data_IF_441160143303
#
_entry.id   IF_441160143303
#
_cell.length_a   1.000
_cell.length_b   1.000
_cell.length_c   1.000
_cell.angle_alpha   90.00
_cell.angle_beta   90.00
_cell.angle_gamma   90.00
#
_symmetry.space_group_name_H-M   'P 1'
#
loop_
_entity.id
_entity.type
_entity.pdbx_description
1 polymer ?
#
# COMPACT_ATOMS: atom_id res chain seq x y z
N UNK A 1 14.18 26.61 16.66
CA UNK A 1 14.53 25.04 16.00
C UNK A 1 14.80 24.52 17.63
N UNK A 2 14.36 23.12 17.91
CA UNK A 2 14.93 22.57 19.25
C UNK A 2 16.47 21.63 18.82
N UNK A 3 17.06 21.33 20.00
CA UNK A 3 18.10 20.70 20.32
C UNK A 3 17.34 19.06 20.02
N UNK A 4 18.24 18.21 19.22
CA UNK A 4 18.04 16.67 19.18
C UNK A 4 18.72 15.70 20.26
N UNK A 5 17.86 15.01 21.11
CA UNK A 5 17.77 13.70 21.99
C UNK A 5 17.98 12.34 21.65
N UNK A 6 18.48 11.78 21.14
CA UNK A 6 18.94 10.32 21.19
C UNK A 6 19.58 9.76 21.99
N UNK A 7 18.92 8.33 22.16
CA UNK A 7 19.01 7.17 22.71
C UNK A 7 19.30 5.71 22.20
N UNK A 8 20.48 5.66 22.24
CA UNK A 8 20.86 4.28 21.73
C UNK A 8 21.48 2.88 22.78
N UNK A 9 20.98 1.97 22.12
CA UNK A 9 20.88 0.75 23.07
C UNK A 9 22.28 0.29 23.07
N UNK A 10 23.07 -0.01 24.41
CA UNK A 10 24.25 -0.68 24.11
C UNK A 10 24.72 -1.61 24.21
N UNK A 11 23.48 -2.71 24.20
CA UNK A 11 23.82 -3.72 24.04
C UNK A 11 23.39 -4.09 22.55
N UNK A 12 22.50 -3.64 21.96
CA UNK A 12 21.98 -4.03 20.70
C UNK A 12 22.68 -3.03 19.81
N UNK A 13 22.87 -1.44 19.83
CA UNK A 13 23.56 -0.71 19.01
C UNK A 13 22.16 -0.04 18.03
N UNK A 14 21.13 -0.11 18.81
CA UNK A 14 19.64 0.29 17.99
C UNK A 14 19.46 1.57 18.84
N UNK A 15 18.88 2.55 18.16
CA UNK A 15 18.04 3.47 18.53
C UNK A 15 16.56 3.36 18.93
N UNK A 16 16.63 3.22 20.36
CA UNK A 16 15.50 2.67 21.09
C UNK A 16 14.38 4.17 21.29
N UNK A 17 15.12 5.37 21.29
CA UNK A 17 13.90 6.46 21.85
C UNK A 17 14.49 7.52 20.71
N UNK A 18 14.24 8.71 20.56
CA UNK A 18 14.16 10.54 20.71
C UNK A 18 13.64 11.12 21.04
N UNK A 19 13.87 12.67 21.27
CA UNK A 19 12.95 13.50 21.37
C UNK A 19 13.76 15.29 20.47
N UNK A 20 12.95 15.80 20.86
CA UNK A 20 13.31 17.15 20.12
C UNK A 20 12.81 18.17 21.68
N UNK A 21 13.94 19.04 21.39
CA UNK A 21 13.49 20.46 22.73
C UNK A 21 12.69 20.77 22.03
N UNK A 22 11.63 21.65 22.62
CA UNK A 22 10.66 22.82 22.03
C UNK A 22 10.90 24.32 22.14
N UNK A 23 10.84 25.33 22.03
CA UNK A 23 11.00 26.49 22.13
C UNK A 23 11.79 26.84 23.50
N UNK A 24 10.90 26.05 24.86
CA UNK A 24 11.45 26.68 25.86
C UNK A 24 12.35 25.52 26.39
N UNK A 25 13.38 24.67 25.81
CA UNK A 25 14.02 23.86 26.27
C UNK A 25 13.49 22.55 26.62
N UNK A 26 12.35 22.64 26.51
CA UNK A 26 11.38 21.07 27.10
C UNK A 26 11.74 19.77 26.48
N UNK A 27 12.06 18.83 26.76
CA UNK A 27 12.17 17.60 25.95
C UNK A 27 11.81 16.31 26.65
N UNK A 28 11.23 15.42 26.22
CA UNK A 28 10.67 13.99 26.62
C UNK A 28 10.75 12.86 25.88
N UNK A 29 11.94 11.69 26.44
CA UNK A 29 11.85 10.82 25.42
C UNK A 29 11.37 9.66 26.24
N UNK A 30 10.42 8.38 25.68
CA UNK A 30 10.22 7.44 26.64
C UNK A 30 11.26 5.93 25.91
N UNK A 31 12.00 5.65 27.49
CA UNK A 31 12.87 4.55 27.60
C UNK A 31 12.20 3.50 27.85
N UNK A 32 13.30 2.41 28.01
CA UNK A 32 12.87 1.44 28.10
C UNK A 32 13.62 0.91 29.78
N UNK A 33 13.08 0.63 31.40
CA UNK A 33 13.63 0.64 32.16
C UNK A 33 15.16 -0.69 32.33
N UNK A 34 15.76 -0.56 33.34
CA UNK A 34 16.55 -1.54 33.63
C UNK A 34 17.14 -1.45 31.97
N UNK A 35 18.08 -0.44 31.07
CA UNK A 35 18.43 -1.07 30.14
C UNK A 35 19.35 0.48 29.34
N UNK A 36 20.85 -0.03 29.18
CA UNK A 36 21.56 0.84 29.31
C UNK A 36 22.05 1.30 27.97
N UNK A 37 21.94 2.93 28.51
CA UNK A 37 22.10 3.82 26.81
C UNK A 37 22.62 4.74 26.80
N UNK A 38 23.15 4.62 25.77
CA UNK A 38 24.05 6.03 24.98
C UNK A 38 23.30 7.32 24.39
N UNK A 39 23.48 8.37 25.75
CA UNK A 39 22.78 9.70 25.31
C UNK A 39 23.39 10.15 24.33
N UNK A 40 22.69 10.86 23.24
CA UNK A 40 23.35 12.17 22.62
C UNK A 40 23.10 13.40 22.01
N UNK A 41 22.77 14.33 22.73
CA UNK A 41 22.39 15.89 22.14
C UNK A 41 23.17 16.95 21.82
N UNK A 42 22.04 16.89 20.61
CA UNK A 42 22.84 17.54 19.41
C UNK A 42 21.92 19.26 19.03
N UNK A 43 23.04 20.09 19.01
CA UNK A 43 22.20 21.08 18.27
C UNK A 43 23.18 21.99 17.51
N UNK A 44 22.46 22.56 16.02
CA UNK A 44 23.24 22.88 15.14
C UNK A 44 23.57 24.77 15.64
N UNK A 45 25.87 24.32 15.71
CA UNK A 45 26.79 25.21 16.47
C UNK A 45 26.63 25.12 17.66
N UNK A 46 26.38 24.29 18.61
CA UNK A 46 26.54 23.44 19.46
C UNK A 46 27.52 22.19 19.32
N UNK A 47 28.69 21.93 20.77
CA UNK A 47 29.13 20.99 20.82
C UNK A 47 28.10 20.19 21.13
N UNK A 48 28.30 18.62 20.50
CA UNK A 48 27.21 17.68 21.23
C UNK A 48 27.84 17.14 22.75
N UNK A 49 26.76 16.99 23.35
CA UNK A 49 26.77 16.33 24.54
C UNK A 49 26.32 14.84 24.36
N UNK A 50 27.64 13.84 24.88
CA UNK A 50 27.47 12.44 25.00
C UNK A 50 27.72 11.68 26.00
N UNK A 51 26.76 10.78 26.55
CA UNK A 51 27.01 10.11 28.00
C UNK A 51 26.23 8.63 27.99
N UNK A 52 27.14 7.89 28.90
CA UNK A 52 26.25 6.80 29.00
C UNK A 52 25.44 6.57 30.30
N UNK A 53 24.00 5.98 30.68
CA UNK A 53 23.21 5.81 31.38
C UNK A 53 22.40 4.53 31.60
N UNK A 54 22.19 4.42 32.99
CA UNK A 54 20.90 2.81 32.93
C UNK A 54 19.82 3.70 33.80
N UNK A 55 18.80 3.32 32.99
CA UNK A 55 17.40 3.72 33.53
C UNK A 55 17.10 3.02 34.58
N UNK A 56 16.85 3.11 35.75
CA UNK A 56 16.16 2.51 37.28
C UNK A 56 14.57 3.31 36.94
N UNK A 57 14.46 4.21 36.77
CA UNK A 57 13.56 5.22 37.29
C UNK A 57 13.31 6.25 36.49
N UNK A 58 12.28 7.44 36.36
CA UNK A 58 11.94 8.62 35.73
C UNK A 58 13.52 9.51 35.73
N UNK A 59 13.95 9.90 35.26
CA UNK A 59 15.04 11.16 34.79
C UNK A 59 14.79 12.44 34.46
N UNK A 60 14.83 13.37 35.31
CA UNK A 60 14.67 14.90 34.54
C UNK A 60 15.96 14.77 34.91
N UNK A 61 16.96 15.43 33.61
CA UNK A 61 18.13 16.21 33.66
C UNK A 61 18.63 17.37 32.86
N UNK A 62 19.19 18.75 33.39
CA UNK A 62 19.04 19.77 32.21
C UNK A 62 20.71 19.54 31.68
N UNK A 63 20.52 19.72 30.52
CA UNK A 63 21.92 20.12 29.52
C UNK A 63 22.13 21.65 29.18
N UNK A 64 23.40 21.58 29.19
CA UNK A 64 23.68 23.27 28.65
C UNK A 64 24.61 23.20 27.59
N UNK A 65 24.47 23.60 26.30
CA UNK A 65 24.85 23.52 25.54
C UNK A 65 26.35 24.19 25.16
N UNK A 66 27.26 23.99 25.00
CA UNK A 66 28.03 24.80 24.71
C UNK A 66 28.48 25.45 22.96
N UNK A 67 28.75 26.44 22.51
CA UNK A 67 28.56 26.96 21.35
C UNK A 67 29.85 26.82 20.62
N UNK A 68 30.09 26.04 19.61
CA UNK A 68 31.15 25.58 19.34
C UNK A 68 31.72 26.58 18.36
N UNK A 69 32.85 27.29 18.83
CA UNK A 69 33.35 28.82 18.56
C UNK A 69 35.10 27.74 17.97
N UNK A 70 34.76 27.63 16.96
CA UNK A 70 36.41 27.04 16.42
C UNK A 70 36.25 27.20 14.43
N UNK A 71 36.86 27.70 14.01
CA UNK A 71 37.20 27.94 12.30
C UNK A 71 38.36 26.87 12.31
N UNK A 72 38.02 25.16 12.21
CA UNK A 72 39.81 24.21 12.03
C UNK A 72 39.20 24.01 10.79
N UNK A 73 40.24 23.47 9.71
CA UNK A 73 40.43 22.41 8.81
C UNK A 73 39.15 21.50 8.25
N UNK A 74 37.87 21.41 7.87
CA UNK A 74 37.08 21.18 7.70
C UNK A 74 37.44 19.34 7.48
N UNK A 75 37.52 18.09 8.86
CA UNK A 75 37.08 17.36 8.62
C UNK A 75 35.22 17.51 8.56
N UNK A 76 34.96 17.01 8.29
CA UNK A 76 33.52 17.41 8.06
C UNK A 76 32.79 16.12 8.16
N UNK A 77 32.38 16.21 9.22
CA UNK A 77 31.66 14.94 10.25
C UNK A 77 30.38 15.11 9.33
N UNK A 78 29.58 15.40 8.32
CA UNK A 78 28.11 15.11 7.84
C UNK A 78 27.58 14.75 9.28
N UNK A 79 27.26 14.51 10.40
CA UNK A 79 26.34 13.75 11.24
C UNK A 79 24.61 13.88 10.57
N UNK A 80 24.52 13.20 9.90
CA UNK A 80 23.06 12.59 9.90
C UNK A 80 22.34 12.40 10.82
N UNK A 81 21.52 13.52 11.11
CA UNK A 81 20.29 12.96 11.98
C UNK A 81 19.48 12.44 12.29
N UNK A 82 19.23 11.02 13.30
CA UNK A 82 18.15 9.73 12.93
C UNK A 82 16.93 10.58 12.38
N UNK A 83 16.30 11.21 13.14
CA UNK A 83 15.25 12.46 12.53
C UNK A 83 15.67 13.99 12.75
N UNK A 84 14.99 14.28 11.48
CA UNK A 84 14.90 15.61 11.50
C UNK A 84 13.22 16.03 11.02
N UNK A 85 13.08 17.28 12.05
CA UNK A 85 11.67 17.84 11.34
C UNK A 85 11.56 18.73 10.60
N UNK A 86 10.91 18.75 9.57
CA UNK A 86 11.56 20.41 8.50
C UNK A 86 9.81 20.74 7.91
N UNK A 87 9.06 21.54 8.69
CA UNK A 87 7.86 21.89 8.86
C UNK A 87 6.83 21.11 9.03
N UNK A 88 6.06 20.36 7.84
CA UNK A 88 4.93 19.65 7.87
C UNK A 88 5.46 18.65 7.91
N UNK A 89 6.85 17.82 7.48
CA UNK A 89 7.76 16.65 7.18
C UNK A 89 8.62 16.14 8.19
N UNK A 90 8.35 15.02 8.47
CA UNK A 90 9.30 14.10 9.36
C UNK A 90 10.56 13.86 8.19
N UNK A 91 11.64 13.52 8.70
CA UNK A 91 12.53 12.96 7.94
C UNK A 91 13.10 11.79 8.69
N UNK A 92 13.62 10.30 8.19
CA UNK A 92 13.89 9.48 9.33
C UNK A 92 14.93 9.61 8.45
N UNK A 93 16.48 9.54 8.66
CA UNK A 93 17.46 8.45 8.31
C UNK A 93 17.09 7.14 8.39
N UNK A 94 17.09 6.63 7.13
CA UNK A 94 16.98 5.27 7.86
C UNK A 94 18.10 4.10 7.66
N UNK A 95 19.56 4.73 7.91
CA UNK A 95 20.62 4.13 8.58
C UNK A 95 20.57 3.61 9.89
N UNK A 96 19.98 4.72 10.78
CA UNK A 96 19.77 4.89 11.67
C UNK A 96 19.06 3.94 12.50
N UNK A 97 17.76 3.30 11.66
CA UNK A 97 16.76 2.29 12.20
C UNK A 97 17.10 0.66 11.89
N UNK A 98 18.16 0.99 10.71
CA UNK A 98 18.54 -0.27 10.30
C UNK A 98 19.57 -1.10 11.12
N UNK A 99 18.99 -2.33 11.24
CA UNK A 99 19.95 -3.22 12.09
C UNK A 99 20.44 -4.11 11.34
N UNK A 100 20.85 -4.15 10.12
CA UNK A 100 21.03 -4.93 8.87
C UNK A 100 20.36 -6.80 8.67
N UNK A 101 19.26 -6.21 9.40
CA UNK A 101 18.53 -7.93 9.21
C UNK A 101 17.56 -7.38 8.27
N UNK A 102 16.98 -6.26 8.28
CA UNK A 102 15.56 -5.78 7.35
C UNK A 102 15.80 -6.28 5.24
N UNK A 103 15.12 -6.54 5.50
CA UNK A 103 14.57 -7.27 3.67
C UNK A 103 14.54 -6.05 3.04
N UNK A 104 12.99 -5.43 3.40
CA UNK A 104 12.18 -4.90 2.74
C UNK A 104 11.88 -3.62 3.42
N UNK A 105 11.01 -2.62 2.66
CA UNK A 105 10.76 -1.37 3.26
C UNK A 105 9.94 -1.32 4.45
N UNK A 106 9.05 -2.56 4.38
CA UNK A 106 8.11 -2.69 6.00
C UNK A 106 9.09 -3.03 6.55
N UNK A 107 10.18 -3.70 6.41
CA UNK A 107 10.90 -4.08 7.78
C UNK A 107 11.46 -2.80 8.38
N UNK A 108 11.76 -1.84 7.68
CA UNK A 108 12.46 -0.33 8.01
C UNK A 108 11.54 0.56 8.88
N UNK A 109 10.14 0.05 8.33
CA UNK A 109 9.18 0.97 8.65
C UNK A 109 9.16 0.77 9.70
N UNK A 110 9.00 -0.55 10.39
CA UNK A 110 8.24 -1.06 11.12
C UNK A 110 9.45 -0.42 12.64
N UNK A 111 10.74 -0.22 12.34
CA UNK A 111 11.51 0.31 13.18
C UNK A 111 11.66 2.14 13.47
N UNK A 112 10.46 2.59 12.70
CA UNK A 112 10.20 4.01 12.48
C UNK A 112 9.38 4.15 13.86
N UNK A 113 9.98 5.15 15.42
CA UNK A 113 8.94 5.66 16.41
C UNK A 113 7.96 6.12 15.33
N UNK A 114 6.77 6.05 16.29
CA UNK A 114 5.24 6.34 15.89
C UNK A 114 4.92 5.91 14.54
N UNK A 115 5.36 4.87 13.80
CA UNK A 115 4.90 4.10 12.16
C UNK A 115 4.74 2.88 13.07
N UNK A 116 3.38 2.11 12.69
CA UNK A 116 3.10 0.95 12.34
C UNK A 116 2.52 0.04 11.43
N UNK A 117 3.30 -0.84 10.78
CA UNK A 117 2.80 -1.42 9.59
C UNK A 117 2.66 -3.25 10.05
N UNK A 118 0.94 -3.25 9.55
CA UNK A 118 0.27 -4.28 10.05
C UNK A 118 0.72 -5.40 9.25
N UNK A 119 0.20 -6.83 9.26
CA UNK A 119 0.04 -7.44 8.41
C UNK A 119 -0.42 -7.65 7.25
N UNK A 120 -1.28 -7.09 6.80
CA UNK A 120 -2.21 -6.42 5.70
C UNK A 120 -1.21 -5.21 4.77
N UNK A 121 -0.01 -5.11 5.26
CA UNK A 121 0.60 -4.01 4.85
C UNK A 121 -0.09 -2.49 5.13
N UNK A 122 -0.49 -2.08 5.61
CA UNK A 122 -1.72 -0.67 5.94
C UNK A 122 -0.36 -0.50 7.26
N UNK A 123 -0.01 0.76 6.79
CA UNK A 123 0.95 1.55 7.29
C UNK A 123 0.27 3.10 8.21
N UNK A 124 0.33 3.25 9.75
CA UNK A 124 -0.28 4.06 10.06
C UNK A 124 0.86 4.71 10.33
N UNK A 125 0.84 6.02 10.47
CA UNK A 125 1.68 6.86 11.70
C UNK A 125 1.01 7.73 12.34
N UNK A 126 1.23 7.69 13.45
CA UNK A 126 0.22 8.74 14.46
C UNK A 126 -0.88 8.68 14.82
N UNK A 127 -0.83 7.15 14.26
CA UNK A 127 -2.48 6.49 14.62
C UNK A 127 -3.11 6.94 13.07
N UNK A 128 -3.16 7.58 12.57
CA UNK A 128 -3.88 7.90 10.96
C UNK A 128 -2.95 7.20 9.81
N UNK A 129 -3.92 6.39 8.99
CA UNK A 129 -3.60 5.36 8.01
C UNK A 129 -2.64 6.66 7.26
N UNK A 130 -1.87 6.05 6.16
CA UNK A 130 -1.12 6.53 5.02
C UNK A 130 -1.54 5.86 3.92
N UNK A 131 -1.90 7.54 3.20
CA UNK A 131 -2.50 7.59 2.13
C UNK A 131 -1.63 6.60 0.92
N UNK A 132 -0.75 6.89 0.39
CA UNK A 132 0.12 6.62 -0.55
C UNK A 132 1.73 6.52 -0.08
N UNK A 133 2.31 6.16 -1.06
CA UNK A 133 4.24 6.40 -1.16
C UNK A 133 4.59 6.54 -2.49
N UNK A 134 5.37 7.21 -2.20
CA UNK A 134 6.11 7.58 -3.39
C UNK A 134 7.31 7.35 -3.18
N UNK A 135 8.07 7.42 -4.29
CA UNK A 135 9.73 7.30 -4.22
C UNK A 135 10.13 8.29 -5.08
N UNK A 136 11.04 9.14 -4.54
CA UNK A 136 11.60 10.52 -4.95
C UNK A 136 10.28 11.79 -5.25
N UNK A 137 9.42 11.50 -4.79
CA UNK A 137 8.54 12.18 -4.96
C UNK A 137 7.22 12.18 -6.16
N UNK A 138 7.56 10.49 -6.78
CA UNK A 138 6.38 10.10 -7.67
C UNK A 138 5.95 8.92 -7.24
N UNK A 139 4.45 8.76 -7.65
CA UNK A 139 3.50 7.68 -7.21
C UNK A 139 4.51 6.61 -7.51
N UNK A 140 4.84 5.00 -6.75
CA UNK A 140 5.33 4.10 -6.53
C UNK A 140 4.01 3.37 -6.90
N UNK A 141 3.74 2.14 -8.22
CA UNK A 141 2.46 1.80 -8.70
C UNK A 141 0.79 2.46 -7.53
N UNK A 142 0.96 3.92 -8.62
CA UNK A 142 -0.19 4.49 -7.90
C UNK A 142 -0.25 4.57 -6.61
N UNK A 143 0.64 4.69 -5.93
CA UNK A 143 0.88 5.12 -4.55
C UNK A 143 0.67 4.47 -3.34
N UNK A 144 0.36 2.91 -4.00
CA UNK A 144 0.04 1.25 -3.20
C UNK A 144 1.30 1.63 -1.84
N UNK A 145 0.54 1.70 -0.74
CA UNK A 145 1.24 1.30 0.43
C UNK A 145 1.91 -0.40 0.30
N UNK A 146 0.97 -1.33 0.53
CA UNK A 146 1.83 -2.43 0.53
C UNK A 146 2.57 -2.79 -0.43
N UNK A 147 2.18 -2.55 -2.10
CA UNK A 147 3.14 -2.97 -2.68
C UNK A 147 4.78 -2.18 -2.89
N UNK A 148 4.63 -0.98 -2.56
CA UNK A 148 6.19 -0.41 -1.89
C UNK A 148 6.72 -1.04 -0.75
N UNK A 149 5.83 -1.28 -0.06
CA UNK A 149 6.84 -1.42 1.79
C UNK A 149 6.88 -3.29 0.90
N UNK A 150 6.34 -3.74 0.79
CA UNK A 150 6.25 -5.06 0.70
C UNK A 150 7.85 -5.94 -0.36
N UNK A 151 7.98 -4.44 -1.36
CA UNK A 151 8.88 -5.20 -2.42
C UNK A 151 9.80 -4.39 -2.49
N UNK A 152 10.06 -2.96 -2.32
CA UNK A 152 11.37 -2.10 -2.22
C UNK A 152 12.29 -2.92 -0.91
N UNK A 153 13.34 -2.87 -1.65
CA UNK A 153 14.76 -3.52 -0.91
C UNK A 153 15.05 -2.11 0.56
N UNK A 154 14.70 -2.74 1.08
CA UNK A 154 15.76 -1.87 2.51
C UNK A 154 16.77 -1.21 2.06
N UNK A 155 18.16 -1.71 1.67
CA UNK A 155 19.18 -1.07 0.86
C UNK A 155 19.17 -0.55 0.06
N UNK A 156 18.01 -0.33 -0.80
CA UNK A 156 17.53 0.87 -1.41
C UNK A 156 17.46 2.19 -0.79
N UNK A 157 16.64 2.19 0.34
CA UNK A 157 16.05 3.35 1.42
C UNK A 157 17.15 4.29 1.85
N UNK A 158 17.19 5.17 1.47
CA UNK A 158 18.08 6.12 2.31
C UNK A 158 17.52 6.99 3.27
N UNK A 159 16.02 7.58 2.99
CA UNK A 159 15.39 8.81 3.87
C UNK A 159 14.38 8.14 3.86
N UNK A 160 13.18 8.24 4.77
CA UNK A 160 12.19 8.56 4.78
C UNK A 160 11.35 9.97 5.05
N UNK A 161 10.58 10.18 4.29
CA UNK A 161 10.12 11.46 4.85
C UNK A 161 8.86 11.07 4.72
N UNK A 162 7.69 11.28 6.55
CA UNK A 162 6.63 11.20 6.59
C UNK A 162 5.95 13.08 6.14
N UNK A 163 4.86 13.23 5.27
CA UNK A 163 4.52 14.24 5.09
C UNK A 163 2.97 14.50 5.67
N UNK A 164 3.32 15.33 6.76
CA UNK A 164 1.64 15.49 7.48
C UNK A 164 1.06 16.52 6.06
N UNK A 165 -0.08 16.58 6.80
CA UNK A 165 -0.62 17.17 5.89
C UNK A 165 -0.85 17.45 4.40
N UNK A 166 -0.87 15.89 3.86
CA UNK A 166 -0.59 15.49 2.21
C UNK A 166 -1.52 16.11 1.62
N UNK A 167 -1.44 16.87 0.88
CA UNK A 167 -2.65 17.52 -0.38
C UNK A 167 -1.73 16.70 -1.77
N UNK A 168 -2.75 15.74 -2.89
CA UNK A 168 -2.64 15.23 -3.61
C UNK A 168 -2.42 16.41 -4.97
N UNK A 169 -3.34 17.87 -4.63
CA UNK A 169 -3.23 18.74 -5.80
C UNK A 169 -2.76 19.79 -5.00
N UNK A 170 -1.57 20.71 -4.95
CA UNK A 170 -0.74 21.38 -4.90
C UNK A 170 -1.99 22.64 -4.49
N UNK A 171 -2.50 23.09 -5.50
CA UNK A 171 -3.15 24.34 -5.29
C UNK A 171 -4.44 24.33 -4.38
N UNK A 172 -4.74 23.15 -3.99
CA UNK A 172 -5.58 23.10 -2.76
C UNK A 172 -5.00 22.72 -1.48
N UNK A 173 -4.16 23.12 -0.79
CA UNK A 173 -2.99 23.09 0.08
C UNK A 173 -3.95 23.48 1.29
N UNK A 174 -4.31 24.95 0.48
CA UNK A 174 -4.69 26.23 1.92
C UNK A 174 -6.39 26.29 1.79
N UNK A 175 -7.07 25.25 0.85
CA UNK A 175 -8.37 25.21 1.07
C UNK A 175 -9.17 23.49 1.52
N UNK A 176 -8.23 22.64 1.31
CA UNK A 176 -8.55 21.64 1.99
C UNK A 176 -8.18 21.12 3.40
N UNK A 177 -9.11 21.08 4.06
CA UNK A 177 -8.77 20.63 5.72
C UNK A 177 -7.89 19.14 5.58
N UNK A 178 -6.65 18.81 5.32
CA UNK A 178 -6.19 17.70 5.20
C UNK A 178 -4.91 17.68 6.58
N UNK A 179 -5.23 17.91 7.82
CA UNK A 179 -4.90 17.96 9.64
C UNK A 179 -4.49 16.16 10.01
N UNK A 180 -5.36 15.55 9.07
CA UNK A 180 -5.11 13.70 9.57
C UNK A 180 -4.73 13.05 8.09
N UNK A 181 -3.75 14.09 7.00
CA UNK A 181 -3.45 13.48 6.04
C UNK A 181 -2.05 13.31 5.80
N UNK A 182 -1.93 11.76 5.87
CA UNK A 182 -0.57 11.14 5.70
C UNK A 182 0.38 10.44 4.51
N UNK A 183 0.91 11.05 3.91
CA UNK A 183 2.11 10.28 3.14
C UNK A 183 3.68 10.35 3.44
N UNK A 184 3.63 8.81 2.42
CA UNK A 184 5.45 9.04 2.59
C UNK A 184 5.82 8.96 1.51
N UNK A 185 7.13 9.47 1.56
CA UNK A 185 8.11 9.61 0.33
C UNK A 185 9.16 9.15 1.16
N UNK A 186 10.08 8.04 -0.22
CA UNK A 186 11.09 7.67 -0.10
C UNK A 186 11.84 8.44 -0.66
N UNK A 187 12.93 8.72 -0.06
CA UNK A 187 14.38 8.98 -0.59
C UNK A 187 15.55 7.82 -0.92
N UNK A 188 15.90 7.24 -2.20
CA UNK A 188 17.26 6.57 -2.34
C UNK A 188 18.15 6.40 -1.89
N UNK A 189 19.09 5.64 -1.85
CA UNK A 189 20.54 6.09 -1.14
C UNK A 189 21.16 6.46 -2.37
N UNK A 190 21.66 7.29 -2.49
CA UNK A 190 23.15 7.67 -3.55
C UNK A 190 23.19 6.31 -4.31
N UNK A 191 23.81 6.34 -5.81
CA UNK A 191 24.02 4.73 -6.60
C UNK A 191 22.78 4.56 -6.66
N UNK A 192 21.46 4.83 -6.19
CA UNK A 192 20.58 3.40 -6.45
C UNK A 192 19.26 4.68 -7.34
N UNK A 193 19.46 5.05 -8.43
CA UNK A 193 19.05 5.76 -8.98
C UNK A 193 18.64 4.86 -10.08
N UNK A 194 18.94 3.99 -10.52
CA UNK A 194 18.47 3.27 -11.18
C UNK A 194 18.88 1.48 -10.88
N UNK A 195 17.77 0.83 -10.64
CA UNK A 195 18.23 -0.77 -10.36
C UNK A 195 16.74 -1.57 -10.44
N UNK A 196 17.28 -2.71 -10.63
CA UNK A 196 16.35 -3.98 -10.69
C UNK A 196 16.45 -4.36 -9.13
N UNK A 197 14.56 -4.43 -8.98
CA UNK A 197 14.54 -5.43 -7.86
C UNK A 197 13.68 -6.24 -8.09
N UNK A 198 13.58 -7.37 -6.93
CA UNK A 198 12.17 -8.16 -7.11
C UNK A 198 12.71 -9.92 -6.45
N UNK A 199 11.45 -10.44 -6.49
CA UNK A 199 11.52 -12.06 -5.89
C UNK A 199 10.68 -12.93 -6.78
N UNK A 200 11.68 -14.24 -6.86
CA UNK A 200 10.88 -15.36 -7.59
C UNK A 200 10.70 -16.38 -6.73
N UNK A 201 8.94 -16.56 -6.41
CA UNK A 201 8.81 -17.53 -5.81
C UNK A 201 8.25 -18.73 -6.26
N UNK A 202 8.52 -19.88 -6.44
CA UNK A 202 8.87 -20.95 -7.11
C UNK A 202 8.75 -22.25 -6.21
N UNK A 203 7.60 -22.94 -6.34
CA UNK A 203 7.41 -24.52 -5.57
C UNK A 203 6.34 -25.26 -6.59
N UNK A 204 6.66 -26.76 -6.06
CA UNK A 204 5.88 -28.00 -6.89
C UNK A 204 4.97 -28.94 -5.83
N UNK A 205 4.73 -29.37 -5.40
CA UNK A 205 4.04 -30.37 -4.72
C UNK A 205 3.57 -31.74 -5.40
N UNK A 206 2.81 -33.28 -4.12
CA UNK A 206 2.06 -33.72 -4.96
C UNK A 206 1.13 -33.45 -5.91
N UNK A 207 0.88 -34.70 -6.99
CA UNK A 207 -0.31 -34.57 -7.44
C UNK A 207 0.13 -33.25 -8.38
N UNK A 208 1.29 -32.83 -9.32
CA UNK A 208 1.30 -31.88 -10.00
C UNK A 208 1.26 -30.00 -9.60
N UNK A 209 0.80 -30.30 -8.57
CA UNK A 209 0.44 -28.64 -8.02
C UNK A 209 2.09 -27.81 -7.65
N UNK A 210 2.02 -26.59 -8.37
CA UNK A 210 2.32 -26.15 -8.75
C UNK A 210 2.07 -24.29 -7.85
N UNK A 211 3.33 -24.01 -7.84
CA UNK A 211 3.22 -22.26 -7.62
C UNK A 211 4.75 -21.59 -8.23
N UNK A 212 4.32 -20.39 -9.02
CA UNK A 212 5.15 -19.71 -9.68
C UNK A 212 4.39 -18.50 -9.75
N UNK A 213 5.18 -17.07 -9.14
CA UNK A 213 5.13 -16.12 -8.49
C UNK A 213 6.30 -15.08 -8.57
N UNK A 214 6.88 -14.65 -9.90
CA UNK A 214 7.39 -14.21 -10.01
C UNK A 214 7.20 -12.21 -9.83
N UNK A 215 8.00 -11.72 -9.07
CA UNK A 215 8.03 -9.93 -9.05
C UNK A 215 8.94 -9.05 -9.31
N UNK A 216 9.22 -8.41 -10.52
CA UNK A 216 10.02 -8.08 -11.03
C UNK A 216 9.68 -6.60 -10.73
N UNK A 217 10.62 -5.40 -10.83
CA UNK A 217 10.48 -4.22 -11.20
C UNK A 217 11.75 -3.54 -11.47
N UNK A 218 11.49 -2.63 -11.91
CA UNK A 218 12.77 -1.39 -12.33
C UNK A 218 12.17 -0.05 -12.28
N UNK A 219 13.31 0.83 -11.47
CA UNK A 219 13.12 2.00 -11.03
C UNK A 219 14.54 2.52 -11.84
N UNK A 220 13.87 3.76 -12.21
CA UNK A 220 14.76 4.94 -13.05
C UNK A 220 14.25 6.52 -12.24
N UNK A 221 14.47 7.60 -12.56
CA UNK A 221 14.50 8.57 -12.16
C UNK A 221 12.90 9.11 -13.02
N UNK A 222 13.04 8.73 -14.53
CA UNK A 222 12.57 9.12 -15.54
C UNK A 222 11.54 8.12 -15.88
N UNK A 223 11.35 6.91 -15.51
CA UNK A 223 10.92 5.40 -16.03
C UNK A 223 10.55 4.53 -14.83
N UNK A 224 9.55 3.86 -14.12
CA UNK A 224 9.55 2.79 -13.38
C UNK A 224 8.32 1.50 -14.57
N UNK A 225 9.28 0.59 -14.19
CA UNK A 225 8.34 -0.73 -14.84
C UNK A 225 8.41 -1.49 -13.93
N UNK A 226 7.23 -2.47 -13.79
CA UNK A 226 7.26 -3.67 -13.08
C UNK A 226 6.24 -4.47 -13.79
N UNK A 227 6.54 -5.99 -13.04
CA UNK A 227 5.38 -7.12 -13.63
C UNK A 227 5.43 -7.56 -12.15
N UNK A 228 4.20 -7.93 -12.05
CA UNK A 228 3.94 -9.22 -11.05
C UNK A 228 3.09 -10.50 -11.56
N UNK A 229 3.42 -11.60 -11.29
CA UNK A 229 2.82 -12.39 -11.92
C UNK A 229 2.85 -13.82 -10.63
N UNK A 230 1.77 -14.47 -10.85
CA UNK A 230 1.07 -15.59 -10.10
C UNK A 230 0.55 -16.54 -10.62
N UNK A 231 0.99 -17.99 -11.07
CA UNK A 231 -0.12 -19.24 -11.29
C UNK A 231 0.46 -20.19 -10.06
N UNK A 232 -1.04 -20.38 -9.92
CA UNK A 232 -0.91 -21.26 -8.70
C UNK A 232 -1.97 -22.30 -8.89
N UNK A 233 -1.88 -23.47 -8.07
CA UNK A 233 -2.98 -24.42 -7.29
C UNK A 233 -3.05 -24.72 -6.34
N UNK A 234 -2.71 -24.35 -5.43
CA UNK A 234 -2.11 -24.28 -4.24
C UNK A 234 -3.50 -23.99 -3.08
N UNK A 235 -4.47 -24.09 -3.74
CA UNK A 235 -6.17 -23.51 -3.35
C UNK A 235 -6.11 -21.96 -2.57
N UNK A 236 -5.34 -21.17 -3.39
CA UNK A 236 -5.06 -19.52 -2.79
C UNK A 236 -4.99 -18.70 -3.93
N UNK A 237 -6.87 -18.03 -4.11
CA UNK A 237 -6.81 -17.08 -5.39
C UNK A 237 -5.38 -16.30 -5.55
N UNK A 238 -4.91 -15.77 -6.77
CA UNK A 238 -3.59 -15.29 -6.88
C UNK A 238 -3.90 -13.57 -6.71
N UNK A 239 -5.28 -13.28 -6.77
CA UNK A 239 -5.80 -12.02 -6.46
C UNK A 239 -6.56 -12.03 -5.84
N UNK A 240 -6.57 -11.27 -4.50
CA UNK A 240 -7.84 -11.11 -3.41
C UNK A 240 -8.82 -9.79 -4.04
N UNK A 241 -9.83 -9.66 -3.44
CA UNK A 241 -10.61 -8.52 -3.41
C UNK A 241 -10.03 -7.55 -3.27
N UNK A 242 -9.36 -7.39 -2.20
CA UNK A 242 -8.72 -6.21 -1.91
C UNK A 242 -7.61 -5.97 -2.69
N UNK A 243 -6.66 -6.80 -3.43
CA UNK A 243 -5.84 -6.38 -4.56
C UNK A 243 -6.70 -6.12 -5.83
N UNK A 244 -7.63 -6.39 -5.58
CA UNK A 244 -8.53 -5.87 -7.07
C UNK A 244 -9.00 -3.83 -6.61
N UNK A 245 -9.56 -3.88 -5.51
CA UNK A 245 -9.69 -2.28 -5.38
C UNK A 245 -8.62 -1.43 -5.22
N UNK A 246 -7.35 -1.84 -4.90
CA UNK A 246 -6.46 -1.35 -4.98
C UNK A 246 -5.82 -1.30 -6.04
N UNK A 247 -5.85 -1.96 -7.14
CA UNK A 247 -5.17 -1.83 -8.59
C UNK A 247 -6.66 -1.14 -8.98
N UNK A 248 -7.45 -1.39 -9.06
CA UNK A 248 -8.39 -0.09 -9.66
C UNK A 248 -8.00 0.82 -9.75
N UNK A 249 -7.48 1.77 -8.75
CA UNK A 249 -6.59 2.85 -8.97
C UNK A 249 -7.47 3.70 -7.72
N UNK A 250 -7.48 3.07 -6.37
CA UNK A 250 -7.85 3.60 -5.31
C UNK A 250 -9.09 4.55 -5.15
N UNK A 251 -9.97 3.86 -6.18
CA UNK A 251 -11.24 5.10 -6.00
C UNK A 251 -11.61 5.44 -4.78
N UNK A 252 -10.67 5.02 -4.25
CA UNK A 252 -11.20 5.72 -2.41
C UNK A 252 -11.20 7.50 -2.65
N UNK A 253 -10.02 7.63 -3.41
CA UNK A 253 -10.24 9.40 -3.84
C UNK A 253 -11.57 9.94 -4.21
N UNK A 254 -12.26 8.58 -5.33
CA UNK A 254 -13.79 9.66 -5.89
C UNK A 254 -14.02 9.78 -4.65
N UNK A 255 -14.77 9.03 -3.76
CA UNK A 255 -15.71 8.81 -2.79
C UNK A 255 -15.27 10.38 -1.53
N UNK A 256 -14.14 11.62 -1.74
CA UNK A 256 -14.25 12.29 -0.38
C UNK A 256 -14.87 13.12 -0.28
N UNK A 257 -15.16 14.00 -1.65
CA UNK A 257 -15.36 15.70 -1.90
C UNK A 257 -16.43 15.96 -2.92
N UNK A 258 -16.57 15.07 -3.93
CA UNK A 258 -17.50 15.64 -5.23
C UNK A 258 -19.35 14.82 -4.77
N UNK A 259 -19.73 14.25 -3.73
CA UNK A 259 -20.88 13.88 -3.90
C UNK A 259 -21.31 12.54 -4.61
N UNK A 260 -20.16 12.25 -5.53
CA UNK A 260 -20.61 11.21 -6.85
C UNK A 260 -20.05 10.10 -6.05
N UNK A 261 -20.79 8.99 -5.23
CA UNK A 261 -20.76 7.94 -5.00
C UNK A 261 -20.54 6.91 -6.25
N UNK A 262 -19.38 6.51 -6.63
CA UNK A 262 -19.07 5.48 -8.05
C UNK A 262 -19.68 4.28 -7.40
N UNK A 263 -21.15 3.54 -7.25
CA UNK A 263 -21.40 2.24 -7.17
C UNK A 263 -21.00 1.05 -7.39
N UNK A 264 -19.33 0.98 -7.20
CA UNK A 264 -18.86 -0.07 -8.21
C UNK A 264 -19.29 -1.59 -7.16
N UNK A 265 -20.36 -1.63 -6.65
CA UNK A 265 -21.17 -3.11 -6.08
C UNK A 265 -21.63 -3.58 -6.83
N UNK A 266 -22.04 -2.91 -8.27
CA UNK A 266 -22.69 -4.13 -9.30
C UNK A 266 -21.92 -4.50 -10.28
N UNK A 267 -20.69 -4.08 -10.79
CA UNK A 267 -19.93 -4.28 -11.61
C UNK A 267 -19.00 -5.72 -11.21
N UNK A 268 -18.91 -5.65 -9.67
CA UNK A 268 -18.47 -6.20 -8.97
C UNK A 268 -18.52 -7.73 -8.28
N UNK A 269 -20.36 -8.25 -8.61
CA UNK A 269 -20.88 -9.04 -8.05
C UNK A 269 -20.07 -10.59 -8.62
N UNK A 270 -19.33 -10.56 -9.63
CA UNK A 270 -18.50 -11.80 -10.15
C UNK A 270 -17.37 -12.04 -9.04
N UNK A 271 -16.98 -10.78 -8.33
CA UNK A 271 -15.81 -10.92 -7.59
C UNK A 271 -16.08 -11.76 -6.14
N UNK A 272 -17.48 -12.05 -6.30
CA UNK A 272 -18.20 -12.75 -5.23
C UNK A 272 -17.95 -14.17 -5.19
N UNK A 273 -17.01 -14.83 -5.80
CA UNK A 273 -16.85 -15.94 -5.90
C UNK A 273 -15.42 -16.70 -5.79
N UNK A 274 -14.87 -14.92 -5.89
CA UNK A 274 -13.13 -15.05 -4.94
C UNK A 274 -13.35 -15.60 -3.76
N UNK A 275 -13.83 -15.49 -2.36
CA UNK A 275 -13.53 -15.79 -1.20
C UNK A 275 -14.27 -17.33 -1.06
N UNK A 276 -14.42 -18.05 -1.84
CA UNK A 276 -14.14 -19.47 -1.55
C UNK A 276 -13.63 -20.53 -0.63
N UNK A 277 -13.57 -20.22 1.00
CA UNK A 277 -12.99 -21.01 1.58
C UNK A 277 -13.67 -22.13 1.56
N UNK A 278 -14.56 -22.45 1.18
CA UNK A 278 -15.42 -24.05 0.80
C UNK A 278 -14.70 -24.26 -0.44
N UNK A 279 -13.91 -24.01 -1.57
CA UNK A 279 -13.14 -24.47 -2.68
C UNK A 279 -12.63 -25.74 -2.51
N UNK A 280 -12.72 -27.09 -3.43
CA UNK A 280 -12.05 -28.21 -3.36
C UNK A 280 -11.24 -27.79 -4.07
N UNK A 281 -10.91 -26.83 -5.16
CA UNK A 281 -9.91 -26.94 -6.13
C UNK A 281 -9.48 -25.11 -6.11
N UNK A 282 -8.85 -24.94 -6.41
CA UNK A 282 -8.52 -22.98 -6.77
C UNK A 282 -7.62 -23.41 -8.04
N UNK A 283 -7.67 -23.38 -9.46
CA UNK A 283 -6.52 -22.90 -10.14
C UNK A 283 -6.54 -21.26 -10.39
N UNK A 284 -5.16 -20.12 -10.37
CA UNK A 284 -5.52 -19.48 -9.95
C UNK A 284 -4.19 -18.66 -11.28
N UNK A 285 -4.58 -17.50 -11.94
CA UNK A 285 -3.26 -17.07 -12.78
C UNK A 285 -3.75 -15.58 -12.77
N UNK A 286 -2.42 -14.97 -12.26
CA UNK A 286 -2.61 -13.27 -12.54
C UNK A 286 -1.01 -12.80 -13.29
N UNK A 287 -1.18 -11.70 -13.73
CA UNK A 287 -0.44 -11.32 -14.46
C UNK A 287 -0.48 -9.39 -14.41
N UNK A 288 0.01 -8.88 -13.62
CA UNK A 288 0.21 -7.25 -13.71
C UNK A 288 1.06 -6.51 -14.55
N UNK A 289 0.86 -5.90 -14.61
CA UNK A 289 2.35 -5.17 -15.14
C UNK A 289 2.06 -3.14 -14.64
N UNK A 290 2.77 -2.69 -14.99
CA UNK A 290 2.40 -0.90 -14.25
C UNK A 290 4.10 -0.51 -15.06
N UNK A 291 3.80 1.05 -15.59
CA UNK A 291 4.58 1.72 -16.27
C UNK A 291 4.14 3.54 -15.57
N UNK A 292 5.49 4.03 -15.61
CA UNK A 292 5.56 4.94 -15.16
C UNK A 292 6.87 5.78 -16.09
N UNK A 293 6.28 7.21 -16.80
CA UNK A 293 7.50 7.54 -17.38
C UNK A 293 7.04 9.35 -17.01
N UNK A 294 7.89 9.96 -17.07
CA UNK A 294 7.92 11.10 -16.23
C UNK A 294 9.22 12.28 -16.88
N UNK A 295 8.60 13.33 -17.13
CA UNK A 295 10.17 14.55 -17.73
C UNK A 295 9.88 15.98 -16.72
N UNK A 296 11.40 16.05 -16.63
CA UNK A 296 11.45 17.69 -16.11
C UNK A 296 10.60 19.17 -16.04
N UNK A 297 9.53 18.72 -17.18
CA UNK A 297 8.80 19.65 -17.88
C UNK A 297 7.44 19.49 -16.99
N UNK A 298 7.21 18.50 -15.80
CA UNK A 298 5.95 18.18 -15.15
C UNK A 298 5.25 16.98 -15.93
N UNK A 299 5.48 16.66 -17.20
CA UNK A 299 4.61 15.86 -17.63
C UNK A 299 5.22 14.35 -17.25
N UNK A 300 4.13 13.93 -16.93
CA UNK A 300 3.99 12.12 -16.46
C UNK A 300 2.31 11.58 -17.21
N UNK A 301 3.21 10.52 -17.69
CA UNK A 301 2.50 8.82 -18.22
C UNK A 301 2.56 8.10 -17.49
N UNK A 302 1.53 7.50 -17.19
CA UNK A 302 1.19 6.20 -16.12
C UNK A 302 0.22 5.39 -17.06
N UNK A 303 0.55 4.28 -16.23
CA UNK A 303 -0.64 3.13 -16.90
C UNK A 303 -0.05 1.67 -16.00
N UNK A 304 -1.15 0.75 -15.92
CA UNK A 304 -1.13 -0.54 -15.36
C UNK A 304 -2.15 -1.54 -16.29
N UNK A 305 -1.54 -2.52 -16.24
CA UNK A 305 -2.09 -3.54 -16.86
C UNK A 305 -2.62 -4.92 -15.74
N UNK A 306 -3.82 -5.63 -15.48
CA UNK A 306 -4.35 -6.46 -14.84
C UNK A 306 -4.79 -7.15 -15.59
N UNK A 307 -4.55 -9.02 -15.85
CA UNK A 307 -5.07 -10.15 -16.01
C UNK A 307 -5.00 -11.03 -15.02
N UNK A 308 -6.29 -11.77 -14.83
CA UNK A 308 -6.11 -12.69 -13.68
C UNK A 308 -7.82 -13.54 -14.47
N UNK A 309 -7.46 -14.88 -13.99
CA UNK A 309 -8.00 -15.67 -14.72
C UNK A 309 -7.96 -16.65 -13.24
N UNK A 310 -9.31 -17.43 -12.72
CA UNK A 310 -9.40 -18.07 -11.79
C UNK A 310 -10.73 -19.32 -12.21
N UNK A 311 -10.17 -20.48 -12.14
CA UNK A 311 -11.07 -21.29 -11.79
C UNK A 311 -11.10 -21.91 -10.53
N UNK A 312 -12.09 -22.46 -10.21
CA UNK A 312 -12.67 -22.80 -8.62
C UNK A 312 -13.96 -24.06 -8.75
N UNK A 313 -13.49 -24.93 -8.05
CA UNK A 313 -14.44 -26.29 -7.48
C UNK A 313 -14.85 -25.95 -6.50
N UNK A 314 -15.99 -25.92 -6.71
CA UNK A 314 -17.08 -26.51 -4.84
C UNK A 314 -17.70 -27.96 -5.07
N UNK A 315 -17.88 -28.32 -4.31
CA UNK A 315 -18.42 -29.77 -4.25
C UNK A 315 -18.94 -29.40 -2.33
N UNK A 316 -20.49 -29.56 -2.34
CA UNK A 316 -21.30 -29.68 -0.87
C UNK A 316 -22.25 -30.40 -1.08
N UNK A 317 -22.08 -31.04 -0.04
CA UNK A 317 -23.17 -32.50 0.31
C UNK A 317 -24.10 -32.22 1.71
N UNK A 318 -25.10 -31.75 1.39
CA UNK A 318 -26.17 -31.12 2.46
C UNK A 318 -27.44 -32.53 3.14
N UNK A 319 -27.36 -33.49 4.05
CA UNK A 319 -28.12 -33.73 4.68
C UNK A 319 -29.15 -33.57 5.51
N UNK A 320 -30.30 -33.42 5.27
CA UNK A 320 -31.90 -33.04 5.93
C UNK A 320 -32.91 -33.95 6.41
N UNK A 321 -32.45 -33.82 7.84
CA UNK A 321 -33.66 -34.74 8.22
C UNK A 321 -35.25 -33.88 8.87
N UNK A 322 -35.76 -34.25 8.07
CA UNK A 322 -37.18 -33.91 8.48
C UNK A 322 -37.55 -34.69 9.44
N UNK A 323 -38.05 -34.20 11.12
CA UNK A 323 -38.40 -34.84 11.87
C UNK A 323 -40.14 -35.40 12.03
N UNK A 324 -40.73 -33.90 11.25
CA UNK A 324 -42.04 -34.26 11.41
C UNK A 324 -42.85 -35.39 10.11
N UNK A 325 -42.21 -35.42 9.17
CA UNK A 325 -42.54 -36.77 8.12
C UNK A 325 -41.77 -37.89 8.21
N UNK A 326 -40.98 -37.72 9.10
CA UNK A 326 -39.61 -38.94 9.08
C UNK A 326 -39.23 -38.75 7.62
N UNK A 327 -38.98 -37.72 6.80
CA UNK A 327 -38.39 -37.98 5.47
C UNK A 327 -37.06 -37.50 5.69
N UNK A 328 -35.59 -37.80 4.52
CA UNK A 328 -34.45 -37.74 4.46
C UNK A 328 -34.31 -36.68 3.03
N UNK A 329 -33.75 -35.98 3.35
CA UNK A 329 -32.72 -35.13 2.02
C UNK A 329 -31.26 -35.34 1.58
N UNK A 330 -30.90 -35.41 1.06
CA UNK A 330 -29.74 -35.50 0.50
C UNK A 330 -29.04 -34.91 -0.49
N UNK A 331 -28.76 -33.59 -0.44
CA UNK A 331 -28.11 -32.85 -1.97
C UNK A 331 -26.84 -33.06 -2.13
N UNK A 332 -26.13 -33.61 -3.09
CA UNK A 332 -24.97 -32.78 -3.73
C UNK A 332 -25.02 -31.85 -5.04
N UNK A 333 -24.32 -30.96 -4.65
CA UNK A 333 -24.03 -30.06 -5.84
C UNK A 333 -22.67 -29.62 -5.95
N UNK A 334 -22.04 -29.65 -6.92
CA UNK A 334 -21.06 -29.70 -7.49
C UNK A 334 -20.93 -28.30 -8.97
N UNK A 335 -20.02 -27.05 -8.06
CA UNK A 335 -19.99 -26.12 -8.88
C UNK A 335 -18.58 -25.70 -9.52
N UNK A 336 -18.41 -25.68 -10.58
CA UNK A 336 -17.31 -24.93 -11.47
C UNK A 336 -17.76 -23.28 -11.80
N UNK A 337 -16.81 -22.74 -11.24
CA UNK A 337 -17.10 -21.30 -11.53
C UNK A 337 -15.39 -20.83 -12.16
N UNK A 338 -15.88 -20.02 -13.02
CA UNK A 338 -13.89 -19.56 -14.22
C UNK A 338 -14.75 -17.92 -14.20
N UNK A 339 -13.62 -17.10 -13.80
CA UNK A 339 -13.68 -16.10 -13.87
C UNK A 339 -12.34 -15.37 -14.26
N UNK A 340 -12.43 -14.66 -15.69
CA UNK A 340 -11.64 -14.06 -16.31
C UNK A 340 -11.54 -12.66 -15.90
N UNK A 341 -10.75 -11.70 -15.41
CA UNK A 341 -10.77 -10.65 -15.47
C UNK A 341 -9.53 -9.48 -16.26
N UNK A 342 -9.71 -8.90 -16.65
CA UNK A 342 -8.84 -7.55 -17.76
C UNK A 342 -9.41 -6.44 -16.88
N UNK A 343 -8.43 -5.81 -16.51
CA UNK A 343 -7.62 -4.39 -16.17
C UNK A 343 -6.84 -3.23 -16.92
N UNK A 344 -7.55 -2.13 -17.65
CA UNK A 344 -6.52 -1.52 -18.50
C UNK A 344 -6.52 0.34 -18.06
N UNK A 345 -5.36 0.49 -17.01
CA UNK A 345 -5.70 2.44 -16.66
C UNK A 345 -4.75 2.89 -17.28
N UNK A 346 -5.06 3.35 -17.85
CA UNK A 346 -3.55 4.77 -18.56
C UNK A 346 -4.50 5.96 -18.11
N UNK A 347 -3.16 6.98 -17.22
CA UNK A 347 -3.24 8.19 -16.78
C UNK A 347 -2.03 9.35 -17.15
N UNK A 348 -2.19 10.56 -17.59
CA UNK A 348 -1.65 11.47 -18.33
C UNK A 348 -1.58 13.11 -17.35
N UNK A 349 -0.62 12.69 -16.67
CA UNK A 349 -0.65 14.20 -15.68
C UNK A 349 0.09 15.36 -16.52
N UNK A 350 -0.34 16.17 -16.25
CA UNK A 350 0.92 17.35 -16.43
C UNK A 350 0.67 18.72 -15.52
N UNK A 351 2.15 19.04 -15.17
CA UNK A 351 1.57 19.97 -14.19
C UNK A 351 3.05 20.79 -14.59
N UNK A 352 3.23 21.74 -15.83
CA UNK A 352 4.21 22.42 -15.92
C UNK A 352 4.72 24.05 -14.58
N UNK A 353 3.56 23.93 -13.79
CA UNK A 353 4.14 25.01 -12.92
C UNK A 353 2.90 25.11 -12.09
N UNK A 354 3.41 25.47 -10.33
CA UNK A 354 2.48 25.51 -9.42
C UNK A 354 1.10 26.02 -9.69
N UNK A 355 1.02 26.70 -11.02
CA UNK A 355 -0.27 27.48 -10.99
C UNK A 355 -1.34 26.40 -11.73
N UNK A 356 -0.84 26.04 -12.41
CA UNK A 356 -1.50 24.84 -13.50
C UNK A 356 -1.51 22.95 -13.04
N UNK A 357 -2.47 22.72 -13.26
CA UNK A 357 -1.96 20.85 -13.18
C UNK A 357 -3.68 20.75 -13.92
N UNK A 358 -3.05 19.53 -14.63
CA UNK A 358 -4.24 18.28 -15.53
C UNK A 358 -3.66 17.33 -15.16
N UNK A 359 -5.10 16.46 -15.12
CA UNK A 359 -5.00 15.27 -15.27
C UNK A 359 -5.72 14.60 -15.88
N UNK A 360 -5.98 13.40 -16.78
CA UNK A 360 -6.40 12.77 -17.47
C UNK A 360 -6.31 11.48 -16.90
N UNK A 361 -7.35 10.09 -16.42
CA UNK A 361 -7.27 8.82 -16.41
C UNK A 361 -8.55 8.58 -17.19
N UNK A 362 -8.03 7.14 -18.03
CA UNK A 362 -8.76 6.52 -18.48
C UNK A 362 -8.96 4.73 -17.75
N UNK A 363 -9.63 3.77 -17.57
CA UNK A 363 -10.04 2.70 -16.44
C UNK A 363 -11.14 1.68 -17.45
N UNK A 364 -10.35 0.98 -18.67
CA UNK A 364 -11.34 -0.07 -18.57
C UNK A 364 -11.18 -0.96 -17.97
N UNK A 365 -12.37 -1.99 -17.63
CA UNK A 365 -12.56 -3.32 -16.99
C UNK A 365 -13.57 -3.92 -17.97
N UNK A 366 -13.14 -5.28 -18.21
CA UNK A 366 -13.47 -6.29 -18.66
C UNK A 366 -13.68 -7.74 -17.70
N UNK A 367 -14.48 -8.42 -17.20
CA UNK A 367 -14.47 -9.79 -17.13
C UNK A 367 -15.62 -10.68 -18.26
N UNK A 368 -15.21 -11.68 -17.84
CA UNK A 368 -15.57 -12.86 -18.64
C UNK A 368 -16.17 -14.09 -17.26
N UNK A 369 -17.33 -14.49 -16.81
CA UNK A 369 -17.58 -14.97 -15.97
C UNK A 369 -18.77 -16.36 -16.28
N UNK A 370 -18.13 -17.70 -15.80
CA UNK A 370 -19.11 -18.84 -16.06
C UNK A 370 -19.17 -19.51 -15.02
N UNK A 371 -20.34 -19.59 -14.89
CA UNK A 371 -20.77 -20.72 -13.63
C UNK A 371 -21.62 -21.82 -14.20
N UNK A 372 -20.84 -23.04 -13.68
CA UNK A 372 -22.31 -24.36 -13.85
C UNK A 372 -22.32 -24.71 -12.59
N UNK A 373 -23.89 -25.39 -12.29
CA UNK A 373 -24.04 -25.67 -10.85
C UNK A 373 -24.59 -27.19 -11.10
N UNK A 374 -24.03 -28.06 -11.31
CA UNK A 374 -24.95 -29.44 -11.03
C UNK A 374 -25.58 -29.95 -9.26
N UNK A 375 -26.71 -29.84 -9.73
CA UNK A 375 -27.08 -30.19 -8.18
C UNK A 375 -28.13 -32.18 -7.83
N UNK A 376 -27.88 -32.51 -7.33
CA UNK A 376 -28.88 -33.68 -7.21
C UNK A 376 -29.28 -34.24 -6.01
N UNK A 377 -30.41 -33.86 -5.65
CA UNK A 377 -31.44 -34.15 -4.70
C UNK A 377 -32.04 -35.22 -4.32
N UNK A 378 -32.20 -35.54 -3.49
CA UNK A 378 -32.95 -37.30 -3.25
C UNK A 378 -33.83 -37.09 -1.95
N UNK A 379 -34.90 -37.07 -2.21
CA UNK A 379 -36.10 -36.83 -1.47
C UNK A 379 -36.55 -38.07 -1.33
N UNK A 380 -37.14 -38.47 0.37
CA UNK A 380 -37.97 -39.02 0.79
C UNK A 380 -37.42 -40.25 1.93
N UNK A 381 -38.96 -40.97 2.31
CA UNK A 381 -38.47 -42.20 3.09
C UNK A 381 -37.74 -43.42 2.61
N UNK A 382 -37.12 -44.29 3.45
CA UNK A 382 -36.08 -45.10 2.98
C UNK A 382 -36.43 -45.92 1.63
N UNK A 383 -37.91 -46.36 1.84
CA UNK A 383 -38.73 -47.15 0.26
C UNK A 383 -38.74 -45.90 -1.07
N UNK A 384 -38.91 -45.05 -0.41
CA UNK A 384 -39.46 -44.23 -1.51
C UNK A 384 -39.05 -42.93 -1.60
N UNK A 385 -37.81 -42.86 -2.77
CA UNK A 385 -37.20 -41.44 -2.87
C UNK A 385 -37.23 -41.42 -4.23
N UNK A 386 -37.35 -39.52 -4.50
CA UNK A 386 -37.41 -39.06 -5.59
C UNK A 386 -36.10 -38.00 -5.73
N UNK A 387 -35.74 -38.37 -6.96
CA UNK A 387 -34.27 -38.24 -7.00
C UNK A 387 -34.92 -36.32 -8.14
N UNK A 388 -34.44 -35.86 -7.63
CA UNK A 388 -34.21 -34.54 -8.18
C UNK A 388 -32.96 -34.02 -9.11
N UNK A 389 -32.75 -33.97 -10.11
CA UNK A 389 -31.35 -32.99 -10.60
C UNK A 389 -31.81 -31.84 -11.67
N UNK A 390 -30.59 -30.98 -11.24
CA UNK A 390 -30.65 -29.28 -11.96
C UNK A 390 -29.58 -28.89 -12.13
N UNK A 391 -29.47 -28.39 -13.55
CA UNK A 391 -28.10 -28.22 -13.85
C UNK A 391 -28.01 -26.51 -14.53
N UNK A 392 -27.50 -25.47 -14.05
CA UNK A 392 -27.53 -24.36 -14.01
C UNK A 392 -26.44 -23.34 -14.59
N UNK A 393 -26.61 -23.10 -15.81
CA UNK A 393 -25.25 -22.29 -16.23
C UNK A 393 -25.59 -21.38 -16.23
N UNK A 394 -24.36 -20.31 -16.00
CA UNK A 394 -24.96 -18.86 -15.49
C UNK A 394 -23.65 -18.29 -16.51
N UNK A 395 -23.51 -17.24 -17.47
CA UNK A 395 -22.56 -16.49 -17.79
C UNK A 395 -23.06 -15.15 -18.40
N UNK A 396 -21.76 -14.36 -17.40
CA UNK A 396 -21.72 -13.30 -17.76
C UNK A 396 -20.58 -12.48 -18.29
N UNK A 397 -20.93 -11.10 -19.04
CA UNK A 397 -19.85 -10.69 -19.03
C UNK A 397 -19.75 -9.13 -18.97
N UNK A 398 -19.67 -8.19 -18.03
CA UNK A 398 -19.97 -7.00 -17.41
C UNK A 398 -18.56 -5.96 -18.05
N UNK A 399 -18.24 -5.33 -18.86
CA UNK A 399 -17.30 -3.95 -18.48
C UNK A 399 -17.60 -2.91 -19.04
N UNK A 400 -17.05 -2.44 -18.49
CA UNK A 400 -16.92 -0.63 -17.97
C UNK A 400 -15.94 -0.20 -18.50
N UNK A 401 -16.18 1.18 -19.33
CA UNK A 401 -14.79 2.44 -19.60
C UNK A 401 -15.39 3.26 -18.34
N UNK A 402 -14.51 3.94 -17.57
CA UNK A 402 -14.68 5.02 -16.81
C UNK A 402 -13.41 6.10 -17.12
N UNK A 403 -13.84 7.21 -18.02
CA UNK A 403 -13.26 8.29 -17.90
C UNK A 403 -12.89 9.60 -16.93
N UNK A 404 -11.69 10.20 -16.39
CA UNK A 404 -12.38 11.13 -15.52
C UNK A 404 -11.10 12.26 -16.34
N UNK A 405 -11.22 13.70 -16.21
CA UNK A 405 -10.38 14.65 -16.64
C UNK A 405 -10.40 16.00 -15.33
N UNK A 406 -9.55 16.32 -15.06
CA UNK A 406 -9.57 16.97 -13.87
C UNK A 406 -8.53 18.30 -14.52
N UNK A 407 -8.65 19.57 -14.41
CA UNK A 407 -8.01 20.78 -14.83
C UNK A 407 -8.11 21.58 -13.20
N UNK A 408 -6.83 21.97 -12.98
CA UNK A 408 -7.01 23.35 -11.88
C UNK A 408 -6.14 24.06 -12.40
N UNK A 409 -6.30 25.42 -11.92
CA UNK A 409 -6.04 26.39 -12.49
C UNK A 409 -5.82 27.99 -11.68
N UNK A 410 -4.79 28.36 -10.98
CA UNK A 410 -4.73 29.37 -9.94
C UNK A 410 -4.39 30.74 -10.23
N UNK A 411 -5.42 31.73 -10.36
CA UNK A 411 -5.16 32.84 -11.42
C UNK A 411 -4.54 33.79 -9.97
N UNK A 412 -4.93 34.14 -8.85
CA UNK A 412 -3.51 34.76 -7.52
C UNK A 412 -4.51 33.87 -6.32
N UNK A 413 -4.18 33.85 -5.25
CA UNK A 413 -4.00 33.93 -3.62
C UNK A 413 -5.32 33.47 -3.65
N UNK A 414 -6.26 34.01 -4.04
CA UNK A 414 -7.93 34.35 -3.49
C UNK A 414 -9.02 33.03 -5.03
N UNK A 415 -8.21 33.16 -5.98
CA UNK A 415 -9.06 32.37 -6.67
C UNK A 415 -8.32 31.12 -7.25
N UNK A 416 -8.89 30.00 -7.19
CA UNK A 416 -8.55 29.03 -7.89
C UNK A 416 -9.76 28.42 -8.98
N UNK A 417 -9.65 28.02 -10.44
CA UNK A 417 -10.33 27.17 -11.16
C UNK A 417 -10.20 25.81 -11.01
N UNK A 418 -11.86 25.26 -11.25
CA UNK A 418 -11.42 23.59 -11.44
C UNK A 418 -12.38 23.52 -12.29
N UNK A 419 -12.22 22.81 -13.09
CA UNK A 419 -12.76 21.61 -14.31
C UNK A 419 -12.77 20.06 -14.12
N UNK A 420 -13.53 19.60 -13.63
CA UNK A 420 -13.77 18.17 -13.41
C UNK A 420 -14.76 17.59 -14.42
N UNK A 421 -14.67 16.45 -15.30
CA UNK A 421 -15.33 15.97 -15.98
C UNK A 421 -15.21 14.21 -15.76
N UNK A 422 -16.49 13.41 -16.40
CA UNK A 422 -16.09 12.32 -15.88
C UNK A 422 -17.30 11.52 -16.32
N UNK A 423 -17.11 10.08 -17.01
CA UNK A 423 -18.25 9.28 -17.48
C UNK A 423 -18.61 8.75 -16.62
N UNK A 424 -19.81 9.11 -16.30
CA UNK A 424 -20.92 7.52 -15.34
C UNK A 424 -21.52 6.83 -16.08
N UNK A 425 -21.22 5.16 -15.89
CA UNK A 425 -21.58 4.26 -16.64
C UNK A 425 -23.76 4.84 -16.46
N UNK A 426 -23.66 4.58 -17.86
CA UNK A 426 -25.37 4.69 -17.78
C UNK A 426 -26.05 3.33 -17.44
N UNK A 427 -26.60 3.32 -16.23
CA UNK A 427 -27.08 2.08 -16.27
C UNK A 427 -28.50 1.91 -16.99
N UNK A 428 -28.25 0.48 -17.75
CA UNK A 428 -28.69 -0.35 -19.22
C UNK A 428 -29.09 -1.18 -18.81
N UNK A 429 -30.25 -1.15 -18.38
CA UNK A 429 -31.22 -2.29 -18.45
C UNK A 429 -30.29 -4.24 -18.84
#
# INVERSE_FOLDING_TARGET
MGANIIAVNNETDILDGFGISNENGYYNINLKKETDFNIKITFIGFQPIEFNTTLTDDLVRDFVLEEQSEALDAVEIVYEMPVEIRGDTIVYSADAFNTGTEKKLADVLKNLPGVEVNEDGRIEVEGQEVRKIQIEGKDFFDGDTKLASQNLPAKAVGKIEVLRNFTEVGQLSGVQNNEDSFAINIRLREGKDKFWFGEILAGTGPDDIHLFAPKIFYYAPKVNFSVISNSNDIGQPALSRRDFYRFSGGFGNLNGRTGTSINIGSDLAGLGSLNNNRAKSIDSKLTATNFTFSNDKGLEISGFTVHSSTTNELEEQIDRTYIATNSVENTSEFALQENDLELYKFSVEYEPSEIFQMEYNILLNRSDQYENNDLSSMYGRENNRLKETLDITRTQKPQSLNQEFKMYFTLNEDHIFSCLLYTSPSPRD
#
